data_IF_714681378911
#
_entry.id   IF_714681378911
#
_cell.length_a   1.000
_cell.length_b   1.000
_cell.length_c   1.000
_cell.angle_alpha   90.00
_cell.angle_beta   90.00
_cell.angle_gamma   90.00
#
_symmetry.space_group_name_H-M   'P 1'
#
loop_
_entity.id
_entity.type
_entity.pdbx_description
1 polymer ?
#
# COMPACT_ATOMS: atom_id res chain seq x y z
N UNK A 1 57.31 -28.25 16.38
CA UNK A 1 57.40 -26.22 16.31
C UNK A 1 55.38 -26.43 15.24
N UNK A 2 54.56 -26.46 15.69
CA UNK A 2 53.15 -26.56 14.98
C UNK A 2 52.47 -25.92 16.78
N UNK A 3 51.45 -24.52 16.19
CA UNK A 3 50.66 -24.12 17.38
C UNK A 3 50.41 -22.52 17.24
N UNK A 4 50.32 -22.10 16.00
CA UNK A 4 50.24 -20.51 15.81
C UNK A 4 48.60 -20.16 14.24
N UNK A 5 48.15 -20.89 13.83
CA UNK A 5 47.21 -21.08 13.39
C UNK A 5 45.72 -20.88 14.07
N UNK A 6 45.89 -21.20 14.69
CA UNK A 6 44.34 -21.24 15.23
C UNK A 6 43.63 -20.45 15.70
N UNK A 7 44.20 -19.27 16.51
CA UNK A 7 43.49 -18.13 17.09
C UNK A 7 43.25 -17.17 15.98
N UNK A 8 43.47 -17.01 15.43
CA UNK A 8 43.52 -15.73 14.56
C UNK A 8 42.53 -15.94 13.66
N UNK A 9 41.80 -17.15 12.99
CA UNK A 9 40.94 -17.73 12.13
C UNK A 9 39.52 -17.45 12.95
N UNK A 10 39.82 -17.72 13.77
CA UNK A 10 38.58 -17.65 15.06
C UNK A 10 37.94 -16.07 14.96
N UNK A 11 39.11 -14.87 15.22
CA UNK A 11 38.42 -13.63 15.34
C UNK A 11 37.85 -13.18 13.64
N UNK A 12 38.51 -13.72 12.70
CA UNK A 12 38.31 -13.43 10.87
C UNK A 12 36.58 -13.88 11.07
N UNK A 13 36.63 -14.84 11.62
CA UNK A 13 34.93 -15.60 11.18
C UNK A 13 33.56 -14.83 12.16
N UNK A 14 34.38 -14.52 13.81
CA UNK A 14 33.24 -13.52 14.30
C UNK A 14 33.36 -12.38 14.17
N UNK A 15 34.15 -11.33 13.05
CA UNK A 15 34.05 -9.94 12.43
C UNK A 15 33.25 -10.41 11.60
N UNK A 16 33.39 -11.32 10.61
CA UNK A 16 32.62 -11.40 9.33
C UNK A 16 30.87 -11.62 9.89
N UNK A 17 30.82 -12.51 10.66
CA UNK A 17 29.29 -13.16 11.30
C UNK A 17 28.75 -11.64 11.58
N UNK A 18 29.46 -10.84 12.65
CA UNK A 18 28.70 -9.65 13.56
C UNK A 18 28.51 -8.24 12.24
N UNK A 19 29.43 -8.30 11.22
CA UNK A 19 29.32 -7.51 9.79
C UNK A 19 28.35 -7.98 9.54
N UNK A 20 27.96 -9.18 8.60
CA UNK A 20 26.82 -9.98 7.65
C UNK A 20 25.14 -9.85 8.41
N UNK A 21 25.37 -10.14 10.34
CA UNK A 21 24.07 -10.20 11.31
C UNK A 21 23.85 -8.21 10.87
N UNK A 22 24.34 -7.55 10.61
CA UNK A 22 24.57 -6.39 10.85
C UNK A 22 23.65 -5.61 9.42
N UNK A 23 24.27 -6.03 8.67
CA UNK A 23 23.82 -5.80 7.16
C UNK A 23 22.21 -6.84 7.02
N UNK A 24 22.37 -7.70 7.58
CA UNK A 24 21.30 -8.44 7.22
C UNK A 24 19.37 -7.56 8.48
N UNK A 25 19.83 -6.84 9.38
CA UNK A 25 19.06 -6.50 10.05
C UNK A 25 18.76 -5.16 9.17
N UNK A 26 19.68 -4.37 8.69
CA UNK A 26 19.32 -3.14 7.86
C UNK A 26 18.35 -3.41 6.72
N UNK A 27 18.71 -4.50 6.71
CA UNK A 27 17.69 -5.38 5.07
C UNK A 27 16.75 -5.55 5.49
N UNK A 28 16.33 -6.09 6.40
CA UNK A 28 14.96 -6.61 7.33
C UNK A 28 14.44 -5.22 7.82
N UNK A 29 15.30 -4.41 8.16
CA UNK A 29 14.34 -2.83 8.73
C UNK A 29 13.61 -2.44 7.61
N UNK A 30 14.77 -2.39 6.36
CA UNK A 30 14.22 -1.49 4.71
C UNK A 30 12.95 -2.49 4.15
N UNK A 31 12.91 -3.81 4.13
CA UNK A 31 11.17 -4.88 4.16
C UNK A 31 10.35 -4.25 5.17
N UNK A 32 10.70 -3.96 6.74
CA UNK A 32 9.65 -3.79 7.22
C UNK A 32 8.95 -2.16 7.00
N UNK A 33 9.95 -1.15 7.00
CA UNK A 33 9.60 0.21 6.07
C UNK A 33 8.70 -0.18 4.70
N UNK A 34 9.15 -0.96 3.73
CA UNK A 34 8.13 -0.78 2.75
C UNK A 34 6.91 -1.80 2.51
N UNK A 35 6.84 -2.37 3.90
CA UNK A 35 5.82 -3.49 3.76
C UNK A 35 4.68 -1.74 4.51
N UNK A 36 4.80 -1.91 6.12
CA UNK A 36 4.98 -0.78 6.55
C UNK A 36 4.16 0.89 5.58
N UNK A 37 4.90 0.71 4.61
CA UNK A 37 4.34 2.13 4.07
C UNK A 37 2.64 2.00 3.39
N UNK A 38 3.18 0.36 2.96
CA UNK A 38 1.92 0.17 1.79
C UNK A 38 0.39 -0.16 2.82
N UNK A 39 0.64 -0.96 3.96
CA UNK A 39 -0.28 -1.18 4.45
C UNK A 39 -1.06 -0.27 5.56
N UNK A 40 -0.37 1.04 6.23
CA UNK A 40 -0.96 2.05 7.23
C UNK A 40 -1.48 2.96 6.41
N UNK A 41 -1.83 3.01 5.43
CA UNK A 41 -1.74 4.46 4.84
C UNK A 41 -3.13 4.02 3.40
N UNK A 42 -2.75 2.62 2.53
CA UNK A 42 -3.48 2.58 1.15
C UNK A 42 -4.73 1.98 1.64
N UNK A 43 -4.99 0.88 2.42
CA UNK A 43 -6.57 0.16 2.80
C UNK A 43 -7.18 0.25 4.25
N UNK A 44 -6.56 1.38 4.79
CA UNK A 44 -7.01 1.71 6.24
C UNK A 44 -8.30 2.06 6.16
N UNK A 45 -9.51 1.62 6.63
CA UNK A 45 -11.09 1.38 6.53
C UNK A 45 -11.51 2.83 7.61
N UNK A 46 -10.40 3.28 8.59
CA UNK A 46 -10.81 4.26 9.03
C UNK A 46 -10.74 6.02 7.80
N UNK A 47 -9.96 5.82 6.80
CA UNK A 47 -9.90 6.67 5.88
C UNK A 47 -10.56 6.38 4.78
N UNK A 48 -11.20 7.69 4.18
CA UNK A 48 -11.18 7.97 3.02
C UNK A 48 -10.38 7.35 1.48
N UNK A 49 -10.26 6.58 1.04
CA UNK A 49 -8.98 6.46 0.06
C UNK A 49 -8.87 7.08 -0.82
N UNK A 50 -9.76 7.82 -1.21
CA UNK A 50 -9.84 9.11 -2.73
C UNK A 50 -8.90 10.30 -2.05
N UNK A 51 -9.69 10.69 -0.55
CA UNK A 51 -9.02 12.36 -0.39
C UNK A 51 -8.59 11.83 1.38
N UNK A 52 -8.39 10.54 1.92
CA UNK A 52 -7.68 10.54 3.07
C UNK A 52 -8.65 11.04 4.54
N UNK A 53 -9.70 11.72 4.09
CA UNK A 53 -10.38 12.41 5.55
C UNK A 53 -10.56 11.37 6.33
N UNK A 54 -10.74 11.34 7.46
CA UNK A 54 -11.21 10.17 8.49
C UNK A 54 -13.13 10.01 8.16
N UNK A 55 -13.07 8.80 8.28
CA UNK A 55 -14.56 8.27 8.24
C UNK A 55 -15.04 8.17 9.74
N UNK A 56 -16.20 8.89 9.82
CA UNK A 56 -16.87 9.06 11.17
C UNK A 56 -18.45 8.68 10.56
N UNK A 57 -19.26 8.82 11.66
CA UNK A 57 -20.66 8.84 11.47
C UNK A 57 -20.95 9.55 10.71
N UNK A 58 -20.47 11.04 10.82
CA UNK A 58 -21.70 11.94 10.16
C UNK A 58 -20.80 11.92 8.29
N UNK A 59 -20.17 11.92 7.81
CA UNK A 59 -19.70 11.71 6.33
C UNK A 59 -19.67 10.01 5.89
N UNK A 60 -19.69 9.31 6.59
CA UNK A 60 -20.05 7.58 6.17
C UNK A 60 -21.23 8.01 5.10
N UNK A 61 -21.07 7.47 3.82
CA UNK A 61 -22.13 7.02 2.81
C UNK A 61 -23.64 7.19 3.24
N UNK A 62 -24.32 7.00 3.02
CA UNK A 62 -25.93 6.33 3.39
C UNK A 62 -26.13 5.50 2.02
N UNK A 63 -25.45 4.62 1.42
CA UNK A 63 -25.43 4.05 0.43
C UNK A 63 -25.15 2.43 0.84
N UNK A 64 -25.38 1.02 0.06
CA UNK A 64 -25.28 -0.33 0.13
C UNK A 64 -23.62 -0.33 0.01
N UNK A 65 -23.08 -0.74 0.53
CA UNK A 65 -21.52 -1.12 -0.04
C UNK A 65 -21.42 -2.34 -0.78
N UNK A 66 -22.26 -2.64 -1.53
CA UNK A 66 -22.09 -3.05 -2.88
C UNK A 66 -22.01 -2.47 -3.54
N UNK A 67 -22.49 -0.93 -4.00
CA UNK A 67 -22.41 -0.02 -5.06
C UNK A 67 -21.30 0.72 -5.05
N UNK A 68 -20.56 0.61 -4.02
CA UNK A 68 -19.10 1.13 -3.76
C UNK A 68 -18.02 0.37 -3.73
N UNK A 69 -17.24 -0.09 -4.62
CA UNK A 69 -15.41 -1.37 -4.18
C UNK A 69 -14.61 -0.91 -3.22
N UNK A 70 -14.36 0.85 -2.65
CA UNK A 70 -13.48 1.42 -1.82
C UNK A 70 -14.53 1.90 -0.98
N UNK A 71 -13.36 2.28 0.22
CA UNK A 71 -13.49 2.99 1.72
C UNK A 71 -13.92 4.36 1.11
N UNK A 72 -14.90 5.12 1.04
CA UNK A 72 -15.28 6.51 0.63
C UNK A 72 -15.75 7.40 2.15
N UNK A 73 -15.39 8.37 1.96
CA UNK A 73 -16.49 9.54 2.65
C UNK A 73 -17.75 9.84 1.82
N UNK A 74 -18.89 10.44 2.29
CA UNK A 74 -19.86 10.88 1.25
C UNK A 74 -19.93 11.74 0.35
N UNK A 75 -18.82 12.69 0.61
CA UNK A 75 -18.55 13.45 -1.10
C UNK A 75 -17.65 12.56 -1.92
N UNK A 76 -16.83 11.82 -1.71
CA UNK A 76 -16.18 11.01 -2.46
C UNK A 76 -16.85 10.10 -3.66
N UNK A 77 -17.96 9.33 -2.21
CA UNK A 77 -19.22 8.33 -2.95
C UNK A 77 -20.26 8.69 -3.95
N UNK A 78 -20.65 10.04 -3.54
CA UNK A 78 -21.05 11.15 -4.74
C UNK A 78 -20.61 11.15 -6.19
N UNK A 79 -19.24 11.55 -5.57
CA UNK A 79 -18.42 12.03 -7.19
C UNK A 79 -18.19 10.37 -8.18
N UNK A 80 -17.98 9.49 -7.00
CA UNK A 80 -17.69 8.35 -8.00
C UNK A 80 -18.83 8.07 -8.44
N UNK A 81 -20.20 8.02 -8.06
CA UNK A 81 -21.85 7.95 -8.73
C UNK A 81 -21.60 8.68 -10.31
N UNK A 82 -21.39 10.08 -10.02
CA UNK A 82 -21.25 10.74 -10.70
C UNK A 82 -20.43 10.68 -11.91
N UNK A 83 -19.01 9.86 -11.40
CA UNK A 83 -18.29 9.18 -12.81
C UNK A 83 -18.34 8.11 -13.07
N UNK A 84 -19.02 7.21 -12.73
CA UNK A 84 -19.64 6.28 -13.12
C UNK A 84 -20.72 6.23 -13.98
N UNK A 85 -21.44 7.28 -14.06
CA UNK A 85 -23.22 7.75 -14.14
C UNK A 85 -22.53 8.23 -16.05
N UNK A 86 -21.65 9.38 -15.44
CA UNK A 86 -20.18 9.56 -16.40
C UNK A 86 -20.08 9.17 -17.36
N UNK A 87 -19.18 7.78 -17.21
CA UNK A 87 -18.70 6.75 -18.15
C UNK A 87 -19.94 6.56 -18.91
N UNK A 88 -20.98 6.16 -17.97
CA UNK A 88 -22.18 5.22 -19.02
C UNK A 88 -23.34 6.56 -19.79
N UNK A 89 -22.29 7.67 -20.36
CA UNK A 89 -23.17 8.37 -21.02
C UNK A 89 -24.60 9.34 -20.08
N UNK A 90 -24.64 9.02 -19.09
CA UNK A 90 -25.47 9.74 -18.11
C UNK A 90 -24.98 10.30 -17.60
N UNK A 91 -24.13 11.33 -17.83
CA UNK A 91 -23.56 12.60 -17.08
C UNK A 91 -24.34 13.82 -17.11
N UNK A 92 -24.14 14.65 -16.32
CA UNK A 92 -25.15 15.80 -16.04
C UNK A 92 -24.61 16.90 -16.52
N UNK A 93 -24.75 17.47 -17.56
CA UNK A 93 -23.75 18.56 -18.48
C UNK A 93 -24.05 19.94 -17.89
N UNK A 94 -25.13 19.99 -16.94
CA UNK A 94 -24.89 20.73 -15.51
C UNK A 94 -23.99 21.25 -14.92
N UNK A 95 -23.31 19.91 -14.40
CA UNK A 95 -22.09 20.02 -13.59
C UNK A 95 -21.01 20.48 -14.38
N UNK A 96 -20.31 21.53 -14.93
CA UNK A 96 -19.51 22.77 -15.64
C UNK A 96 -18.09 22.11 -15.24
N UNK A 97 -17.86 21.62 -13.58
CA UNK A 97 -16.65 20.86 -13.35
C UNK A 97 -16.39 19.54 -13.22
N UNK A 98 -17.21 18.85 -13.78
CA UNK A 98 -17.46 17.38 -14.36
C UNK A 98 -16.61 17.50 -15.37
N UNK A 99 -15.67 17.73 -15.95
CA UNK A 99 -14.84 18.01 -17.10
C UNK A 99 -14.07 16.76 -17.78
N UNK A 100 -13.67 16.88 -18.76
CA UNK A 100 -12.74 15.90 -19.37
C UNK A 100 -11.44 15.50 -18.29
N UNK A 101 -11.05 16.85 -17.21
CA UNK A 101 -9.44 16.97 -16.48
C UNK A 101 -10.33 16.24 -15.20
N UNK A 102 -11.60 16.26 -14.65
CA UNK A 102 -12.12 15.48 -13.83
C UNK A 102 -12.49 13.80 -13.93
N UNK A 103 -12.71 13.98 -15.20
CA UNK A 103 -12.79 12.35 -15.74
C UNK A 103 -11.28 11.57 -15.28
N UNK A 104 -10.42 12.12 -16.04
CA UNK A 104 -9.01 11.95 -15.83
C UNK A 104 -8.50 11.64 -14.83
N UNK A 105 -8.90 12.92 -13.74
CA UNK A 105 -8.30 12.45 -12.61
C UNK A 105 -9.14 11.26 -11.84
N UNK A 106 -10.61 11.19 -11.73
CA UNK A 106 -10.68 10.00 -12.01
C UNK A 106 -10.40 8.47 -12.26
N UNK A 107 -9.96 8.37 -13.02
CA UNK A 107 -9.70 7.19 -14.26
C UNK A 107 -8.60 7.18 -13.89
N UNK A 108 -7.40 7.90 -13.97
CA UNK A 108 -5.96 7.58 -13.87
C UNK A 108 -6.13 7.25 -11.90
N UNK A 109 -7.01 7.81 -10.93
CA UNK A 109 -7.14 7.22 -9.81
C UNK A 109 -7.37 5.59 -9.50
N UNK A 110 -8.79 5.33 -10.93
CA UNK A 110 -9.02 4.37 -10.20
C UNK A 110 -7.87 3.10 -10.69
N UNK A 111 -7.16 3.41 -12.09
CA UNK A 111 -6.11 2.56 -12.39
C UNK A 111 -5.32 2.38 -11.50
N UNK A 112 -4.16 3.88 -10.46
CA UNK A 112 -3.65 3.45 -9.78
C UNK A 112 -4.09 2.18 -8.97
N UNK A 113 -5.17 2.41 -8.20
CA UNK A 113 -5.88 1.38 -7.15
C UNK A 113 -5.59 0.04 -7.89
N UNK A 114 -6.22 0.19 -8.97
CA UNK A 114 -5.43 -1.21 -9.69
C UNK A 114 -3.98 -1.78 -9.27
N UNK A 115 -3.26 -0.85 -10.27
CA UNK A 115 -2.09 -1.40 -9.92
C UNK A 115 -1.41 -1.23 -8.63
N UNK A 116 -1.68 -0.55 -7.44
CA UNK A 116 -1.49 -1.38 -6.28
C UNK A 116 -2.08 -2.63 -5.59
N UNK A 117 -3.48 -2.80 -6.16
CA UNK A 117 -4.20 -4.05 -5.93
C UNK A 117 -3.27 -5.27 -6.81
N UNK A 118 -2.60 -4.85 -8.00
CA UNK A 118 -1.56 -5.84 -8.68
C UNK A 118 -0.71 -6.17 -7.62
N UNK A 119 0.42 -4.76 -7.35
CA UNK A 119 1.40 -4.81 -6.77
C UNK A 119 1.02 -5.83 -5.23
N UNK A 120 0.02 -5.44 -4.51
CA UNK A 120 -0.27 -6.28 -3.61
C UNK A 120 -0.44 -7.88 -3.53
N UNK A 121 -0.91 -8.32 -4.99
CA UNK A 121 -0.65 -9.73 -5.25
C UNK A 121 0.23 -10.15 -5.97
N UNK A 122 1.25 -9.34 -6.14
CA UNK A 122 2.76 -9.87 -6.55
C UNK A 122 3.28 -11.44 -6.02
N UNK A 123 4.22 -12.03 -6.63
CA UNK A 123 4.82 -13.27 -6.08
C UNK A 123 6.26 -12.50 -5.39
N UNK A 124 6.26 -11.00 -5.50
CA UNK A 124 7.61 -10.80 -5.02
C UNK A 124 7.09 -9.93 -3.74
N UNK A 125 6.05 -9.57 -3.71
CA UNK A 125 5.44 -8.93 -2.43
C UNK A 125 4.78 -10.06 -1.39
N UNK A 126 4.00 -11.48 -1.66
CA UNK A 126 3.98 -12.28 -0.75
C UNK A 126 5.52 -13.41 -0.52
N UNK A 127 6.43 -12.87 -1.12
CA UNK A 127 7.37 -13.42 -0.55
C UNK A 127 7.92 -12.51 0.27
N UNK A 128 8.11 -11.24 0.44
CA UNK A 128 8.62 -10.18 1.18
C UNK A 128 7.62 -10.58 2.42
N UNK A 129 6.34 -10.68 2.46
CA UNK A 129 5.70 -10.82 3.61
C UNK A 129 6.08 -12.19 4.84
N UNK A 130 6.11 -13.13 3.49
CA UNK A 130 6.60 -14.21 4.11
C UNK A 130 7.83 -14.86 4.93
N UNK A 131 9.00 -14.16 4.12
CA UNK A 131 10.40 -13.84 4.72
C UNK A 131 9.89 -13.23 6.16
N UNK A 132 8.97 -11.54 6.10
CA UNK A 132 8.99 -11.85 7.49
C UNK A 132 8.39 -11.89 8.22
N UNK A 133 7.09 -13.09 7.99
CA UNK A 133 7.04 -13.81 9.14
C UNK A 133 7.31 -15.34 9.79
N UNK A 134 8.36 -15.58 8.91
CA UNK A 134 9.11 -16.72 9.01
C UNK A 134 10.30 -16.20 10.30
N UNK A 135 10.86 -15.33 10.19
CA UNK A 135 12.01 -14.48 11.31
C UNK A 135 11.48 -14.30 12.65
N UNK A 136 10.09 -14.35 12.68
CA UNK A 136 9.27 -14.60 14.38
C UNK A 136 9.26 -16.06 15.00
N UNK A 137 10.00 -17.07 14.45
CA UNK A 137 10.35 -18.34 14.77
C UNK A 137 11.76 -18.52 15.03
#
# INVERSE_FOLDING_TARGET
MDGQAMGNIISLTAKRKFTQGKRDALERKRKLLAVRKIFRCTHCSSKCEKCGVLITAENRPDLPAYRIPYTFCESCAEEYMDYIDALRGNGDASLYWHNDAWMKVWGTWIEHQGAVDSYLKSKEFEQLLDELKTDRT
#
